data_IF_599007461014
#
_entry.id   IF_599007461014
#
_cell.length_a   1.000
_cell.length_b   1.000
_cell.length_c   1.000
_cell.angle_alpha   90.00
_cell.angle_beta   90.00
_cell.angle_gamma   90.00
#
_symmetry.space_group_name_H-M   'P 1'
#
loop_
_entity.id
_entity.type
_entity.pdbx_description
1 polymer ?
#
# COMPACT_ATOMS: atom_id res chain seq x y z
N UNK A 1 -19.14 40.58 20.65
CA UNK A 1 -20.01 38.99 21.37
C UNK A 1 -19.64 38.37 19.93
N UNK A 2 -18.65 37.43 20.26
CA UNK A 2 -18.30 35.86 19.33
C UNK A 2 -19.13 34.63 19.91
N UNK A 3 -19.76 34.53 19.25
CA UNK A 3 -20.70 33.65 19.81
C UNK A 3 -20.19 32.21 19.83
N UNK A 4 -19.95 31.25 20.35
CA UNK A 4 -19.45 30.11 20.66
C UNK A 4 -19.19 28.89 18.95
N UNK A 5 -18.27 29.29 19.06
CA UNK A 5 -17.81 27.77 18.22
C UNK A 5 -16.83 26.55 18.83
N UNK A 6 -17.51 26.35 20.32
CA UNK A 6 -16.61 25.38 21.08
C UNK A 6 -18.03 24.48 21.15
N UNK A 7 -18.36 23.95 19.84
CA UNK A 7 -19.29 22.99 20.02
C UNK A 7 -19.37 22.06 18.82
N UNK A 8 -17.58 22.21 17.55
CA UNK A 8 -18.01 21.74 16.26
C UNK A 8 -16.31 20.49 17.18
N UNK A 9 -16.19 20.52 18.92
CA UNK A 9 -15.97 19.22 19.02
C UNK A 9 -16.14 17.80 18.22
N UNK A 10 -16.46 17.64 17.51
CA UNK A 10 -15.90 15.90 17.15
C UNK A 10 -15.30 15.89 17.94
N UNK A 11 -15.66 14.33 19.19
CA UNK A 11 -15.18 13.72 19.64
C UNK A 11 -13.46 13.33 18.84
N UNK A 12 -12.19 13.51 19.17
CA UNK A 12 -11.23 13.41 18.46
C UNK A 12 -11.70 11.49 18.63
N UNK A 13 -12.26 11.27 17.07
CA UNK A 13 -12.71 9.71 16.84
C UNK A 13 -11.04 9.75 16.32
N UNK A 14 -9.87 9.08 17.08
CA UNK A 14 -8.90 8.05 16.48
C UNK A 14 -9.63 7.59 15.74
N UNK A 15 -8.87 7.33 14.54
CA UNK A 15 -8.98 6.96 13.24
C UNK A 15 -9.21 5.61 13.66
N UNK A 16 -9.96 4.40 13.87
CA UNK A 16 -10.20 3.10 13.96
C UNK A 16 -8.48 2.67 12.97
N UNK A 17 -7.44 1.72 14.08
CA UNK A 17 -6.41 1.41 13.90
C UNK A 17 -6.57 0.09 12.31
N UNK A 18 -7.93 -0.54 12.58
CA UNK A 18 -8.82 -1.26 11.65
C UNK A 18 -9.27 -0.63 10.35
N UNK A 19 -9.49 0.12 10.48
CA UNK A 19 -9.76 1.02 8.79
C UNK A 19 -8.49 1.19 8.23
N UNK A 20 -7.18 1.61 9.24
CA UNK A 20 -5.87 1.77 8.45
C UNK A 20 -5.58 0.66 7.38
N UNK A 21 -5.40 -0.60 8.92
CA UNK A 21 -5.22 -2.24 8.31
C UNK A 21 -5.76 -2.58 7.44
N UNK A 22 -7.63 -2.73 7.08
CA UNK A 22 -7.91 -2.33 5.95
C UNK A 22 -7.98 -1.80 4.70
N UNK A 23 -7.25 -0.70 5.01
CA UNK A 23 -6.42 -0.02 3.71
C UNK A 23 -5.14 -0.17 3.31
N UNK A 24 -4.17 -0.78 4.28
CA UNK A 24 -3.34 -1.09 4.02
C UNK A 24 -3.62 -2.85 2.92
N UNK A 25 -4.37 -3.19 3.38
CA UNK A 25 -4.52 -4.95 3.27
C UNK A 25 -5.33 -4.49 1.25
N UNK A 26 -5.99 -3.44 1.17
CA UNK A 26 -6.43 -2.68 -0.13
C UNK A 26 -5.28 -2.35 -0.91
N UNK A 27 -4.14 -1.71 -0.30
CA UNK A 27 -2.85 -1.51 -1.19
C UNK A 27 -2.05 -2.51 -1.63
N UNK A 28 -2.16 -3.59 -0.52
CA UNK A 28 -1.89 -5.12 -1.45
C UNK A 28 -2.28 -5.37 -2.35
N UNK A 29 -3.68 -5.56 -2.11
CA UNK A 29 -4.26 -6.42 -2.92
C UNK A 29 -4.42 -5.67 -4.59
N UNK A 30 -4.66 -4.38 -4.73
CA UNK A 30 -4.33 -3.66 -6.37
C UNK A 30 -2.69 -3.60 -6.33
N UNK A 31 -2.07 -3.96 -5.72
CA UNK A 31 -0.58 -3.93 -5.70
C UNK A 31 -0.11 -5.54 -6.60
N UNK A 32 -0.77 -6.62 -5.37
CA UNK A 32 -0.95 -8.02 -6.08
C UNK A 32 -1.47 -8.01 -7.96
N UNK A 33 -3.00 -7.62 -7.70
CA UNK A 33 -3.47 -7.33 -9.36
C UNK A 33 -2.71 -6.58 -10.05
N UNK A 34 -2.14 -5.83 -9.95
CA UNK A 34 -1.57 -5.41 -10.95
C UNK A 34 0.00 -5.81 -11.05
N UNK A 35 0.79 -6.68 -10.46
CA UNK A 35 1.60 -7.18 -10.52
C UNK A 35 1.21 -8.07 -11.20
N UNK A 36 0.44 -9.55 -11.53
CA UNK A 36 -0.58 -10.36 -12.04
C UNK A 36 -0.80 -9.74 -13.55
N UNK A 37 -1.13 -8.59 -13.69
CA UNK A 37 -1.72 -8.22 -15.22
C UNK A 37 -0.15 -7.90 -15.48
N UNK A 38 0.56 -7.02 -15.23
CA UNK A 38 2.33 -7.05 -15.62
C UNK A 38 3.12 -8.47 -16.02
N UNK A 39 2.23 -9.29 -15.30
CA UNK A 39 3.49 -10.56 -15.21
C UNK A 39 2.63 -11.00 -17.10
N UNK A 40 1.12 -11.29 -17.11
CA UNK A 40 0.42 -11.25 -18.29
C UNK A 40 0.83 -10.24 -19.63
N UNK A 41 1.13 -8.97 -19.47
CA UNK A 41 1.61 -8.04 -20.77
C UNK A 41 2.56 -8.77 -21.12
N UNK A 42 3.66 -9.29 -20.08
CA UNK A 42 4.91 -9.89 -20.14
C UNK A 42 5.35 -11.34 -21.27
N UNK A 43 3.96 -12.07 -20.59
CA UNK A 43 3.60 -13.07 -21.77
C UNK A 43 2.93 -12.73 -22.78
N UNK A 44 2.74 -11.79 -23.30
CA UNK A 44 1.78 -11.31 -24.14
C UNK A 44 3.03 -10.68 -24.93
N UNK A 45 4.38 -10.44 -24.65
CA UNK A 45 5.24 -9.62 -24.93
C UNK A 45 5.12 -8.52 -25.42
N UNK A 46 4.10 -7.60 -24.92
CA UNK A 46 3.93 -6.07 -24.21
C UNK A 46 4.54 -5.54 -23.05
N UNK A 47 5.62 -5.34 -23.42
CA UNK A 47 6.60 -4.60 -22.76
C UNK A 47 6.63 -3.51 -22.07
N UNK A 48 5.90 -2.46 -23.07
CA UNK A 48 5.36 -1.56 -22.54
C UNK A 48 4.53 -1.14 -21.49
N UNK A 49 3.28 -2.07 -21.43
CA UNK A 49 2.59 -2.68 -20.44
C UNK A 49 2.76 -2.86 -19.43
N UNK A 50 3.37 -4.19 -19.85
CA UNK A 50 4.06 -5.27 -18.48
C UNK A 50 5.00 -3.83 -17.47
N UNK A 51 5.33 -3.34 -18.33
CA UNK A 51 6.52 -1.93 -17.18
C UNK A 51 5.89 -1.04 -16.72
N UNK A 52 4.84 -0.45 -17.13
CA UNK A 52 3.33 0.44 -16.55
C UNK A 52 2.97 -0.25 -15.63
N UNK A 53 2.51 -1.40 -15.76
CA UNK A 53 1.73 -2.20 -14.55
C UNK A 53 2.65 -2.37 -13.36
N UNK A 54 4.04 -2.79 -13.75
CA UNK A 54 4.91 -3.09 -12.80
C UNK A 54 5.38 -1.89 -11.71
N UNK A 55 5.24 -0.54 -12.69
CA UNK A 55 5.21 0.81 -11.91
C UNK A 55 3.90 0.87 -11.17
N UNK A 56 2.94 0.91 -11.58
CA UNK A 56 1.23 0.41 -11.02
C UNK A 56 1.53 0.08 -9.79
N UNK A 57 2.00 -1.12 -9.94
CA UNK A 57 1.92 -2.41 -8.53
C UNK A 57 3.12 -1.75 -7.64
N UNK A 58 4.37 -1.44 -8.12
CA UNK A 58 5.34 -0.89 -6.93
C UNK A 58 4.26 0.54 -6.29
N UNK A 59 3.39 1.29 -6.91
CA UNK A 59 3.00 2.42 -6.22
C UNK A 59 2.03 2.19 -5.13
N UNK A 60 1.44 1.23 -5.46
CA UNK A 60 0.48 0.49 -4.27
C UNK A 60 1.13 0.11 -3.25
N UNK A 61 2.27 -0.65 -3.35
CA UNK A 61 3.39 -1.70 -2.55
C UNK A 61 3.97 -0.75 -1.90
N UNK A 62 4.19 0.38 -1.96
CA UNK A 62 5.20 2.07 -1.10
C UNK A 62 4.50 2.37 -0.74
N UNK A 63 2.76 2.26 -0.73
CA UNK A 63 1.69 3.23 -0.55
C UNK A 63 1.61 2.38 1.47
N UNK A 64 1.55 1.22 0.93
CA UNK A 64 1.16 0.51 2.43
C UNK A 64 2.48 -0.07 3.07
N UNK A 65 3.60 -0.05 2.29
CA UNK A 65 4.69 0.15 3.31
C UNK A 65 4.58 1.65 4.03
N UNK A 66 4.49 2.95 3.02
CA UNK A 66 4.13 3.98 4.22
C UNK A 66 3.27 4.17 4.99
N UNK A 67 2.50 3.61 5.18
CA UNK A 67 1.28 3.88 6.30
C UNK A 67 1.49 2.92 7.04
N UNK A 68 2.49 1.52 7.01
CA UNK A 68 3.04 0.32 7.45
C UNK A 68 3.78 0.96 8.52
N UNK A 69 4.41 1.93 8.33
CA UNK A 69 5.63 2.74 8.55
C UNK A 69 5.48 3.85 9.64
N UNK A 70 4.11 4.21 9.48
CA UNK A 70 3.51 5.21 10.13
C UNK A 70 2.55 4.50 11.45
N UNK A 71 2.60 3.57 11.42
CA UNK A 71 1.67 3.00 12.07
C UNK A 71 3.12 2.18 13.14
N UNK A 72 4.48 2.24 13.00
CA UNK A 72 5.27 1.85 13.92
C UNK A 72 5.73 2.55 14.04
N UNK A 73 5.90 4.13 13.60
CA UNK A 73 6.51 5.32 14.16
C UNK A 73 5.45 5.85 15.76
N UNK A 74 4.26 5.18 16.00
CA UNK A 74 3.14 5.21 16.34
C UNK A 74 2.86 4.80 17.68
N UNK A 75 3.92 3.01 17.60
CA UNK A 75 4.01 2.30 18.20
C UNK A 75 2.71 1.27 18.38
N UNK A 76 1.79 2.10 17.16
CA UNK A 76 0.43 0.72 16.89
C UNK A 76 0.90 -0.22 16.31
N UNK A 77 1.58 -1.11 15.57
CA UNK A 77 1.87 -1.81 14.76
C UNK A 77 1.48 -3.21 15.50
N UNK A 78 1.04 -4.13 15.42
CA UNK A 78 0.71 -5.56 16.06
C UNK A 78 1.11 -6.44 15.44
N UNK A 79 0.82 -7.89 15.80
CA UNK A 79 1.19 -9.08 14.98
C UNK A 79 0.86 -8.77 13.54
N UNK A 80 -0.60 -8.47 12.55
CA UNK A 80 -1.35 -8.63 11.72
C UNK A 80 -0.22 -7.49 10.91
N UNK A 81 0.20 -6.01 11.46
CA UNK A 81 1.12 -5.25 10.75
C UNK A 81 2.03 -5.84 9.92
N UNK A 82 2.77 -6.87 11.55
CA UNK A 82 4.32 -7.37 10.94
C UNK A 82 3.83 -8.04 10.03
N UNK A 83 2.98 -8.62 10.02
CA UNK A 83 2.52 -10.02 8.58
C UNK A 83 2.52 -9.29 7.31
N UNK A 84 1.03 -8.19 7.18
CA UNK A 84 1.29 -7.18 6.12
C UNK A 84 2.94 -6.50 5.74
N UNK A 85 3.62 -6.30 6.99
CA UNK A 85 4.42 -5.84 6.00
C UNK A 85 5.82 -6.57 5.69
N UNK A 86 5.88 -7.98 6.06
CA UNK A 86 6.69 -8.41 5.52
C UNK A 86 5.81 -9.38 4.01
N UNK A 87 4.58 -9.51 3.95
CA UNK A 87 4.09 -9.55 2.44
C UNK A 87 4.69 -8.28 1.71
N UNK A 88 4.10 -7.21 2.19
CA UNK A 88 4.60 -5.54 1.27
C UNK A 88 5.85 -6.00 0.66
N UNK A 89 7.02 -6.20 1.45
CA UNK A 89 7.97 -6.36 1.22
C UNK A 89 8.54 -7.15 0.30
N UNK A 90 8.17 -8.49 0.27
CA UNK A 90 7.88 -9.59 -0.85
C UNK A 90 7.76 -9.66 -1.72
N UNK A 91 6.56 -8.94 -2.05
CA UNK A 91 6.14 -8.28 -3.33
C UNK A 91 7.32 -6.85 -3.67
N UNK A 92 7.43 -6.55 -2.68
CA UNK A 92 8.30 -5.16 -3.37
C UNK A 92 9.45 -5.91 -4.20
N UNK A 93 10.28 -6.84 -3.47
CA UNK A 93 11.49 -7.14 -4.25
C UNK A 93 11.00 -8.03 -5.34
N UNK A 94 9.85 -9.21 -5.62
CA UNK A 94 9.53 -9.54 -6.79
C UNK A 94 9.20 -7.93 -8.15
N UNK A 95 8.78 -7.23 -7.59
CA UNK A 95 8.27 -5.76 -8.48
C UNK A 95 9.59 -5.22 -9.21
N UNK A 96 10.98 -5.06 -7.78
CA UNK A 96 12.27 -5.07 -8.20
C UNK A 96 12.86 -5.53 -9.65
N UNK A 97 12.63 -6.83 -9.22
CA UNK A 97 13.38 -8.03 -9.91
C UNK A 97 12.76 -7.68 -11.59
N UNK A 98 11.03 -7.79 -11.58
CA UNK A 98 10.60 -8.04 -12.73
C UNK A 98 10.71 -6.13 -13.53
N UNK A 99 10.94 -5.07 -12.82
CA UNK A 99 11.76 -3.87 -13.48
C UNK A 99 12.83 -3.94 -14.14
N UNK A 100 13.97 -4.58 -13.14
CA UNK A 100 15.39 -4.78 -13.73
C UNK A 100 15.26 -5.34 -15.22
N UNK A 101 14.60 -6.25 -15.08
CA UNK A 101 14.53 -7.54 -16.97
C UNK A 101 13.87 -6.61 -17.47
N UNK A 102 13.25 -5.53 -17.16
CA UNK A 102 12.34 -5.00 -18.40
C UNK A 102 13.08 -3.34 -18.56
N UNK A 103 14.37 -3.57 -18.02
CA UNK A 103 15.16 -2.36 -18.38
C UNK A 103 14.89 -0.73 -17.95
#
# INVERSE_FOLDING_TARGET
>A
MYEDWAGLGHPEEELPIELVLDTIEENLSWGEDALAEAEEALEKEDLSEAKLLAFESRLYIERALGMIASLELMELCQEDCVELKNKAEDIKRVIADLLEELG
#
